data_IF_987670626810
#
_entry.id   IF_987670626810
#
_cell.length_a   1.000
_cell.length_b   1.000
_cell.length_c   1.000
_cell.angle_alpha   90.00
_cell.angle_beta   90.00
_cell.angle_gamma   90.00
#
_symmetry.space_group_name_H-M   'P 1'
#
loop_
_entity.id
_entity.type
_entity.pdbx_description
1 polymer ?
#
# COMPACT_ATOMS: atom_id res chain seq x y z
N UNK A 1 30.44 -7.06 13.09
CA UNK A 1 29.16 -6.62 12.55
C UNK A 1 28.88 -4.82 13.28
N UNK A 2 28.57 -4.21 12.24
CA UNK A 2 28.84 -2.59 12.91
C UNK A 2 27.33 -2.21 13.09
N UNK A 3 27.37 -1.61 14.68
CA UNK A 3 26.27 -0.87 15.22
C UNK A 3 25.69 0.07 14.02
N UNK A 4 24.63 0.19 13.88
CA UNK A 4 24.88 1.80 12.77
C UNK A 4 23.52 2.26 13.83
N UNK A 5 23.87 3.22 14.28
CA UNK A 5 23.19 4.43 14.52
C UNK A 5 21.70 4.94 13.70
N UNK A 6 20.56 4.49 13.76
CA UNK A 6 19.09 4.63 13.27
C UNK A 6 18.27 4.30 12.83
N UNK A 7 17.00 3.99 12.37
CA UNK A 7 15.79 3.34 12.26
C UNK A 7 16.14 2.04 11.25
N UNK A 8 17.47 1.73 11.21
CA UNK A 8 17.84 0.64 10.26
C UNK A 8 18.42 -0.63 10.86
N UNK A 9 19.01 -1.57 10.76
CA UNK A 9 19.73 -2.84 10.92
C UNK A 9 19.21 -4.30 10.96
N UNK A 10 17.96 -4.40 10.87
CA UNK A 10 17.19 -5.56 11.03
C UNK A 10 16.56 -5.66 9.43
N UNK A 11 17.12 -6.39 8.82
CA UNK A 11 16.33 -6.87 7.29
C UNK A 11 15.06 -7.31 7.65
N UNK A 12 14.17 -7.37 6.60
CA UNK A 12 12.59 -8.34 6.93
C UNK A 12 12.79 -9.34 6.57
N UNK A 13 11.83 -9.98 7.48
CA UNK A 13 11.87 -11.80 7.08
C UNK A 13 10.85 -12.11 6.98
N UNK A 14 10.51 -12.97 6.18
CA UNK A 14 9.15 -13.94 6.33
C UNK A 14 9.00 -14.93 7.17
N UNK A 15 8.22 -14.31 8.30
CA UNK A 15 7.99 -14.98 9.74
C UNK A 15 6.52 -15.80 8.83
N UNK A 16 6.16 -17.03 10.09
CA UNK A 16 4.87 -17.65 9.60
C UNK A 16 4.96 -17.79 8.10
N UNK A 17 5.60 -18.66 7.14
CA UNK A 17 5.46 -18.89 5.75
C UNK A 17 4.78 -19.62 5.11
N UNK A 18 4.09 -20.51 5.90
CA UNK A 18 2.58 -21.11 5.64
C UNK A 18 1.75 -20.50 5.94
N UNK A 19 1.34 -19.91 6.78
CA UNK A 19 0.20 -18.86 6.77
C UNK A 19 0.47 -17.82 5.74
N UNK A 20 1.31 -17.09 5.54
CA UNK A 20 1.44 -16.00 4.44
C UNK A 20 1.26 -16.53 3.01
N UNK A 21 1.41 -17.82 2.53
CA UNK A 21 1.34 -19.00 1.75
C UNK A 21 -0.30 -19.58 1.74
N UNK A 22 -0.91 -19.34 2.76
CA UNK A 22 -2.62 -19.94 2.43
C UNK A 22 -3.46 -18.29 2.29
N UNK A 23 -2.55 -17.47 3.32
CA UNK A 23 -3.12 -16.01 2.73
C UNK A 23 -3.49 -15.80 1.45
N UNK A 24 -2.23 -15.79 0.56
CA UNK A 24 -2.13 -15.82 -0.42
C UNK A 24 -2.54 -16.75 -1.78
N UNK A 25 -3.25 -17.97 -1.42
CA UNK A 25 -3.53 -18.60 -1.87
C UNK A 25 -5.24 -18.63 -1.88
N UNK A 26 -5.95 -17.93 -0.73
CA UNK A 26 -7.11 -17.18 -0.17
C UNK A 26 -7.14 -15.83 -1.34
N UNK A 27 -6.26 -15.04 -0.98
CA UNK A 27 -6.25 -13.59 -2.08
C UNK A 27 -6.38 -14.39 -3.73
N UNK A 28 -5.74 -15.00 -3.87
CA UNK A 28 -5.90 -15.71 -5.04
C UNK A 28 -7.18 -15.87 -6.07
N UNK A 29 -7.24 -16.72 -4.90
CA UNK A 29 -9.23 -17.13 -5.35
C UNK A 29 -10.03 -15.99 -5.25
N UNK A 30 -9.74 -14.96 -4.43
CA UNK A 30 -11.06 -13.73 -4.25
C UNK A 30 -10.26 -12.99 -5.43
N UNK A 31 -9.28 -13.05 -6.23
CA UNK A 31 -9.12 -12.47 -7.25
C UNK A 31 -10.07 -13.22 -8.16
N UNK A 32 -9.75 -14.26 -8.81
CA UNK A 32 -10.41 -15.39 -9.61
C UNK A 32 -12.01 -15.07 -9.37
N UNK A 33 -12.30 -14.92 -8.44
CA UNK A 33 -14.12 -14.70 -8.29
C UNK A 33 -14.16 -13.36 -8.44
N UNK A 34 -13.69 -12.28 -8.62
CA UNK A 34 -13.48 -10.91 -8.82
C UNK A 34 -13.95 -10.11 -8.07
N UNK A 35 -13.82 -10.29 -6.56
CA UNK A 35 -13.92 -9.57 -5.45
C UNK A 35 -13.30 -8.35 -5.33
N UNK A 36 -11.49 -8.51 -5.88
CA UNK A 36 -10.51 -7.80 -5.73
C UNK A 36 -10.25 -6.91 -7.19
N UNK A 37 -10.64 -5.97 -6.96
CA UNK A 37 -10.60 -4.97 -8.27
C UNK A 37 -9.17 -4.57 -8.73
N UNK A 38 -8.25 -3.79 -7.85
CA UNK A 38 -7.10 -4.23 -7.87
C UNK A 38 -6.09 -4.68 -6.56
N UNK A 39 -4.63 -4.93 -7.24
CA UNK A 39 -3.98 -5.62 -6.03
C UNK A 39 -2.63 -4.81 -6.26
N UNK A 40 -1.15 -4.64 -5.28
CA UNK A 40 0.24 -4.61 -5.53
C UNK A 40 0.38 -4.40 -4.13
N UNK A 41 1.29 -5.20 -4.62
CA UNK A 41 2.42 -5.23 -3.47
C UNK A 41 3.44 -4.56 -2.85
N UNK A 42 3.46 -4.91 -1.22
CA UNK A 42 3.99 -3.82 -0.43
C UNK A 42 5.62 -4.33 -0.73
N UNK A 43 6.56 -3.31 -1.43
CA UNK A 43 7.64 -3.67 -2.02
C UNK A 43 9.45 -2.82 -1.04
N UNK A 44 9.95 -2.47 -2.35
CA UNK A 44 10.53 -1.19 -2.09
C UNK A 44 9.75 0.14 -1.77
N UNK A 45 10.72 0.69 -0.74
CA UNK A 45 9.55 2.34 -0.52
C UNK A 45 8.11 1.60 0.35
N UNK A 46 7.75 0.75 0.69
CA UNK A 46 6.74 0.18 1.64
C UNK A 46 5.44 0.59 1.07
N UNK A 47 4.49 0.90 1.86
CA UNK A 47 3.39 1.25 1.52
C UNK A 47 3.12 2.38 0.78
N UNK A 48 3.92 3.69 1.34
CA UNK A 48 3.33 4.54 1.01
C UNK A 48 4.11 4.73 -1.26
N UNK A 49 4.73 4.21 -1.24
CA UNK A 49 5.26 4.03 -2.92
C UNK A 49 3.83 2.83 -3.12
N UNK A 50 3.72 2.03 -2.91
CA UNK A 50 2.63 1.07 -3.27
C UNK A 50 1.62 1.90 -3.46
N UNK A 51 1.16 2.55 -2.42
CA UNK A 51 -0.50 3.05 -2.68
C UNK A 51 0.10 4.57 -4.15
N UNK A 52 1.20 5.30 -3.94
CA UNK A 52 1.07 5.96 -5.33
C UNK A 52 1.01 5.80 -6.42
N UNK A 53 1.97 4.43 -6.70
CA UNK A 53 1.79 3.42 -7.47
C UNK A 53 0.38 3.07 -8.36
N UNK A 54 -0.63 2.67 -7.51
CA UNK A 54 -1.66 2.70 -7.28
C UNK A 54 -2.52 3.78 -7.89
N UNK A 55 -2.00 4.45 -7.16
CA UNK A 55 -2.59 5.98 -7.33
C UNK A 55 -2.28 6.48 -9.06
N UNK A 56 -1.08 6.37 -9.30
CA UNK A 56 -0.68 6.98 -11.03
C UNK A 56 -1.43 5.57 -11.58
N UNK A 57 -0.99 4.35 -11.94
CA UNK A 57 -2.03 3.50 -12.19
C UNK A 57 -3.21 3.86 -12.55
N UNK A 58 -3.86 4.14 -11.45
CA UNK A 58 -5.44 4.21 -11.63
C UNK A 58 -5.65 5.46 -11.92
N UNK A 59 -5.13 6.37 -12.07
CA UNK A 59 -5.12 7.80 -12.12
C UNK A 59 -6.30 8.73 -11.83
N UNK A 60 -6.27 8.12 -10.22
CA UNK A 60 -6.69 8.74 -8.76
C UNK A 60 -6.13 8.83 -7.75
N UNK A 61 -7.04 9.75 -6.57
CA UNK A 61 -6.38 9.64 -5.57
C UNK A 61 -7.03 8.83 -4.80
N UNK A 62 -6.63 8.76 -3.03
CA UNK A 62 -7.44 7.96 -2.18
C UNK A 62 -6.61 8.70 -0.79
N UNK A 63 -7.59 8.64 0.08
CA UNK A 63 -7.53 9.00 1.56
C UNK A 63 -6.95 7.83 2.50
N UNK A 64 -5.95 7.85 3.07
CA UNK A 64 -5.80 6.57 3.94
C UNK A 64 -5.19 6.96 5.25
N UNK A 65 -5.62 5.96 6.11
CA UNK A 65 -5.53 6.41 7.33
C UNK A 65 -4.62 5.62 8.25
N UNK A 66 -3.21 5.69 8.32
CA UNK A 66 -1.98 5.17 9.29
C UNK A 66 -2.42 4.30 10.92
N UNK A 67 -3.32 4.89 11.11
CA UNK A 67 -3.92 4.88 12.88
C UNK A 67 -4.15 3.37 12.75
N UNK A 68 -3.77 3.01 14.02
CA UNK A 68 -3.61 1.60 14.17
C UNK A 68 -3.11 0.47 13.54
N UNK A 69 -2.60 1.08 12.39
CA UNK A 69 -1.73 0.16 11.28
C UNK A 69 -0.68 -0.59 12.16
N UNK A 70 -0.49 -1.68 12.53
CA UNK A 70 0.62 -2.25 13.44
C UNK A 70 1.58 -1.32 14.19
N UNK A 71 2.24 -1.86 14.97
CA UNK A 71 3.48 -1.88 16.01
C UNK A 71 4.30 -1.06 15.60
N UNK A 72 4.65 -0.67 14.20
CA UNK A 72 5.79 0.30 13.70
C UNK A 72 5.26 1.61 14.26
N UNK A 73 6.41 3.11 14.19
CA UNK A 73 6.04 4.06 14.44
C UNK A 73 5.40 4.66 12.84
N UNK A 74 5.05 5.74 12.78
CA UNK A 74 4.36 6.73 11.59
C UNK A 74 4.90 6.54 10.93
N UNK A 75 6.62 6.38 10.33
CA UNK A 75 7.22 6.35 9.49
C UNK A 75 7.55 5.25 9.25
N UNK A 76 7.76 3.66 9.81
CA UNK A 76 7.71 2.73 9.80
C UNK A 76 6.56 2.21 9.29
N UNK A 77 5.30 2.37 9.77
CA UNK A 77 4.49 2.34 9.03
C UNK A 77 3.98 2.60 7.60
N UNK A 78 4.47 3.93 7.23
CA UNK A 78 4.25 4.18 5.65
C UNK A 78 5.73 3.90 4.92
N UNK A 79 6.79 3.89 5.43
CA UNK A 79 8.18 3.55 4.75
C UNK A 79 8.52 2.43 4.35
N UNK A 80 7.78 1.79 5.85
CA UNK A 80 8.97 0.39 6.29
C UNK A 80 8.43 -1.25 5.26
N UNK A 81 9.73 -1.47 4.70
CA UNK A 81 9.62 -2.64 3.79
C UNK A 81 9.16 -3.72 4.50
N UNK A 82 8.43 -4.97 4.04
CA UNK A 82 8.19 -5.91 4.62
C UNK A 82 7.98 -6.54 3.97
N UNK A 83 7.77 -8.17 3.40
CA UNK A 83 7.64 -9.45 3.05
C UNK A 83 5.80 -9.74 3.72
N UNK A 84 5.25 -10.15 2.17
CA UNK A 84 3.79 -11.08 2.53
C UNK A 84 2.61 -9.76 2.86
N UNK A 85 2.94 -8.29 2.14
CA UNK A 85 1.60 -7.26 2.02
C UNK A 85 1.35 -7.08 1.00
N UNK A 86 -0.05 -7.11 0.80
CA UNK A 86 -0.82 -6.65 -0.12
C UNK A 86 -1.60 -5.54 -0.32
N UNK A 87 -1.71 -4.75 -1.06
CA UNK A 87 -2.78 -3.64 -0.83
C UNK A 87 -3.49 -3.87 -1.58
N UNK A 88 -4.79 -4.11 -1.33
CA UNK A 88 -5.86 -4.56 -2.68
C UNK A 88 -7.02 -3.82 -2.62
N UNK A 89 -7.89 -2.90 -3.85
CA UNK A 89 -8.71 -2.36 -4.21
C UNK A 89 -9.69 -2.78 -3.90
N UNK A 90 -10.87 -2.91 -3.48
CA UNK A 90 -12.55 -3.60 -3.28
C UNK A 90 -13.66 -2.85 -3.72
N UNK A 91 -14.32 -3.28 -4.43
CA UNK A 91 -15.92 -2.09 -3.99
C UNK A 91 -16.32 -1.94 -3.07
N UNK A 92 -17.02 -0.87 -3.09
CA UNK A 92 -17.99 -0.96 -1.65
C UNK A 92 -18.99 -1.73 -1.54
N UNK A 93 -19.61 -2.28 -2.53
CA UNK A 93 -20.56 -3.37 -2.51
C UNK A 93 -20.09 -4.97 -2.65
N UNK A 94 -19.24 -4.40 -2.60
CA UNK A 94 -18.14 -6.41 -2.36
C UNK A 94 -17.50 -6.86 -1.26
N UNK A 95 -17.33 -5.36 -0.20
CA UNK A 95 -16.77 -5.22 0.74
C UNK A 95 -16.99 -6.47 1.57
N UNK A 96 -18.12 -6.59 2.31
CA UNK A 96 -18.45 -6.99 3.53
C UNK A 96 -18.20 -8.96 2.86
N UNK A 97 -18.45 -9.51 1.47
CA UNK A 97 -18.31 -10.68 1.02
C UNK A 97 -16.70 -10.89 0.73
N UNK A 98 -16.05 -9.68 0.41
CA UNK A 98 -14.47 -9.81 0.57
C UNK A 98 -13.71 -10.21 1.94
N UNK A 99 -14.52 -9.58 2.98
CA UNK A 99 -13.96 -9.82 4.39
C UNK A 99 -14.22 -11.18 4.79
N UNK A 100 -15.39 -11.52 4.58
CA UNK A 100 -16.23 -12.94 4.66
C UNK A 100 -15.33 -14.14 4.09
N UNK A 101 -15.15 -13.95 2.87
CA UNK A 101 -14.00 -14.55 2.27
C UNK A 101 -12.30 -14.81 2.66
N UNK A 102 -12.16 -13.52 2.92
CA UNK A 102 -10.40 -13.46 3.58
C UNK A 102 -10.84 -13.73 5.22
N UNK A 103 -11.88 -14.33 5.54
CA UNK A 103 -11.83 -14.46 7.15
C UNK A 103 -10.28 -15.23 7.70
N UNK A 104 -10.01 -14.87 8.80
CA UNK A 104 -8.79 -15.40 9.67
C UNK A 104 -7.62 -14.76 8.93
N UNK A 105 -7.64 -14.17 7.74
CA UNK A 105 -6.17 -13.27 7.11
C UNK A 105 -6.07 -11.94 8.06
N UNK A 106 -5.04 -11.47 8.42
CA UNK A 106 -4.63 -10.20 8.65
C UNK A 106 -4.81 -9.33 8.06
N UNK A 107 -5.79 -8.13 7.96
CA UNK A 107 -6.87 -7.31 7.11
C UNK A 107 -7.10 -5.90 8.02
N UNK A 108 -6.34 -5.14 7.28
CA UNK A 108 -6.63 -3.56 7.73
C UNK A 108 -7.27 -2.63 6.77
N UNK A 109 -8.13 -2.19 6.98
CA UNK A 109 -9.31 -0.70 6.50
C UNK A 109 -8.12 0.01 5.87
N UNK A 110 -6.88 0.66 5.04
CA UNK A 110 -6.64 1.70 4.76
C UNK A 110 -7.57 2.88 4.67
N UNK A 111 -8.55 2.61 4.03
CA UNK A 111 -9.40 4.21 4.08
C UNK A 111 -9.61 3.92 2.47
N UNK A 112 -10.22 4.73 1.36
CA UNK A 112 -10.97 4.87 0.51
C UNK A 112 -10.42 5.70 -0.98
N UNK A 113 -10.49 5.21 -2.02
CA UNK A 113 -10.39 5.99 -3.67
C UNK A 113 -11.32 7.23 -3.93
N UNK A 114 -10.54 8.13 -3.80
CA UNK A 114 -11.66 9.37 -4.17
C UNK A 114 -10.72 10.78 -4.31
N UNK A 115 -11.27 11.33 -5.41
CA UNK A 115 -10.36 12.43 -5.52
C UNK A 115 -9.02 12.59 -6.19
N UNK A 116 -8.59 13.35 -6.80
CA UNK A 116 -7.17 13.53 -7.80
C UNK A 116 -6.04 13.80 -6.83
N UNK A 117 -5.92 13.20 -5.77
CA UNK A 117 -4.77 13.60 -4.54
C UNK A 117 -4.81 12.32 -3.90
N UNK A 118 -3.41 11.83 -3.59
CA UNK A 118 -3.32 10.90 -2.86
C UNK A 118 -2.88 12.11 -0.82
N UNK A 119 -4.11 11.29 0.09
CA UNK A 119 -3.96 12.49 1.43
C UNK A 119 -3.18 11.32 2.29
N UNK A 120 -2.44 11.33 3.02
CA UNK A 120 -1.78 10.44 4.58
C UNK A 120 -2.24 11.23 5.33
N UNK A 121 -2.89 10.61 6.72
CA UNK A 121 -3.24 10.85 7.80
C UNK A 121 -2.53 9.52 8.88
N UNK A 122 -2.12 9.93 9.97
CA UNK A 122 -1.64 8.83 11.05
C UNK A 122 -2.85 9.87 12.06
N UNK A 123 -4.16 9.16 12.22
CA UNK A 123 -5.28 9.68 13.10
C UNK A 123 -5.44 11.09 13.03
N UNK A 124 -4.63 12.32 13.68
CA UNK A 124 -4.47 12.99 13.80
C UNK A 124 -3.64 14.52 12.78
N UNK A 125 -2.71 13.59 12.66
CA UNK A 125 -1.78 14.26 11.75
C UNK A 125 -1.56 13.79 10.48
N UNK A 126 -1.68 15.07 9.68
CA UNK A 126 -1.76 15.34 8.51
C UNK A 126 -0.10 14.92 7.94
N UNK A 127 0.37 13.58 6.85
CA UNK A 127 1.29 13.64 6.72
C UNK A 127 1.51 13.63 5.26
N UNK A 128 0.76 13.61 4.16
CA UNK A 128 0.55 13.69 2.75
C UNK A 128 -0.44 14.31 2.39
N UNK A 129 -0.67 15.55 1.56
CA UNK A 129 -1.57 15.90 0.51
C UNK A 129 -0.65 16.35 -0.74
N UNK A 130 -0.56 15.11 -2.13
CA UNK A 130 -0.34 15.73 -3.17
C UNK A 130 -1.31 14.85 -4.46
N UNK A 131 -1.15 15.72 -5.48
CA UNK A 131 -1.57 15.47 -6.32
C UNK A 131 -1.29 14.27 -7.08
N UNK A 132 -2.01 13.73 -8.07
CA UNK A 132 -1.65 12.25 -8.41
C UNK A 132 -1.09 12.69 -9.79
N UNK A 133 -0.60 13.76 -10.50
CA UNK A 133 -0.14 14.74 -11.86
C UNK A 133 1.19 14.82 -10.98
N UNK A 134 1.44 15.50 -10.02
CA UNK A 134 2.36 15.49 -8.69
C UNK A 134 3.28 14.55 -8.85
N UNK A 135 2.43 13.25 -8.12
CA UNK A 135 3.29 11.82 -7.87
C UNK A 135 3.64 11.21 -9.15
N UNK A 136 3.34 11.49 -10.16
CA UNK A 136 3.23 10.77 -11.35
C UNK A 136 4.96 11.74 -12.14
N UNK A 137 4.46 13.21 -12.22
CA UNK A 137 5.99 13.26 -13.06
C UNK A 137 7.36 13.64 -11.91
N UNK A 138 6.98 13.35 -10.45
CA UNK A 138 8.36 12.84 -9.37
C UNK A 138 8.73 11.36 -9.78
N UNK A 139 7.89 10.73 -10.51
CA UNK A 139 8.23 9.44 -10.37
C UNK A 139 8.82 9.30 -11.97
N UNK A 140 8.03 9.63 -12.93
CA UNK A 140 8.87 9.65 -14.21
C UNK A 140 9.66 10.39 -14.49
N UNK A 141 10.27 12.13 -13.69
CA UNK A 141 11.28 12.36 -13.81
C UNK A 141 12.99 11.62 -13.64
N UNK A 142 12.68 10.63 -12.76
CA UNK A 142 14.14 9.07 -12.64
C UNK A 142 14.19 8.73 -14.16
N UNK A 143 13.46 8.81 -14.94
CA UNK A 143 13.92 8.22 -16.25
C UNK A 143 14.08 8.89 -17.59
N UNK A 144 14.73 10.58 -16.96
CA UNK A 144 14.94 11.32 -17.97
C UNK A 144 14.10 11.80 -18.37
N UNK A 145 13.98 12.93 -18.44
CA UNK A 145 12.29 13.72 -18.65
C UNK A 145 12.35 13.36 -20.50
N UNK A 146 11.25 12.81 -20.63
CA UNK A 146 11.01 12.70 -22.06
C UNK A 146 10.41 14.55 -21.76
N UNK A 147 10.99 15.42 -22.88
CA UNK A 147 10.72 16.58 -23.60
C UNK A 147 9.24 16.15 -23.89
N UNK A 148 7.84 16.67 -23.54
CA UNK A 148 6.69 16.56 -24.30
C UNK A 148 6.75 17.89 -25.74
N UNK A 149 7.35 17.06 -26.33
CA UNK A 149 7.12 18.27 -27.56
C UNK A 149 5.52 18.58 -27.70
N UNK A 150 5.39 19.88 -27.30
CA UNK A 150 3.74 20.53 -28.05
C UNK A 150 3.20 19.80 -29.28
#
# INVERSE_FOLDING_TARGET
KGEVSGIGGHVPRLENATEKFEQYQKLSQAIQKGLVRTAHDCSEGGLGVAIAEMCIAGRRGAVIDLDGLGDGDTWGRLWGESLGRIVIGVSPHQENELMDFLEGCDIHLLGIVRGDNLEVIDGIDDLLDCSVSQLTEAWQGTFGGGEMFE
#
